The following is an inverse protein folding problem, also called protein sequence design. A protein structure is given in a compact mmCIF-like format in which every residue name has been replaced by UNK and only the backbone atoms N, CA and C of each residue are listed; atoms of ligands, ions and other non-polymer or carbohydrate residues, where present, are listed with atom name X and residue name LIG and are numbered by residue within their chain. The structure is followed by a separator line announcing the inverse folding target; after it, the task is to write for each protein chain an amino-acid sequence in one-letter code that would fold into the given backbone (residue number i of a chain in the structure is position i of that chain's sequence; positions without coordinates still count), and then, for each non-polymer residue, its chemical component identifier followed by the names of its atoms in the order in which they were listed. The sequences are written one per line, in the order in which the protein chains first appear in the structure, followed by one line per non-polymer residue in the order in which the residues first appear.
data_IF_766818047763
#
_entry.id   IF_766818047763
#
_cell.length_a   1.000
_cell.length_b   1.000
_cell.length_c   1.000
_cell.angle_alpha   90.00
_cell.angle_beta   90.00
_cell.angle_gamma   90.00
#
_symmetry.space_group_name_H-M   'P 1'
#
loop_
_entity.id
_entity.type
_entity.pdbx_description
1 polymer ?
#
# COMPACT_ATOMS: atom_id res chain seq x y z
N UNK A 1 0.30 8.70 -20.22
CA UNK A 1 1.31 9.19 -20.11
C UNK A 1 2.45 9.27 -21.74
N UNK A 2 2.47 10.29 -22.14
CA UNK A 2 3.25 10.23 -23.35
C UNK A 2 4.74 9.56 -23.45
N UNK A 3 4.79 8.89 -24.33
CA UNK A 3 5.97 8.29 -24.71
C UNK A 3 7.17 9.67 -24.28
N UNK A 4 7.17 10.33 -24.96
CA UNK A 4 8.31 11.40 -24.60
C UNK A 4 8.92 11.51 -23.65
N UNK A 5 8.14 12.10 -22.37
CA UNK A 5 7.90 12.16 -21.11
C UNK A 5 8.79 10.81 -20.89
N UNK A 6 8.25 9.42 -21.25
CA UNK A 6 8.88 8.49 -20.25
C UNK A 6 10.80 8.22 -20.55
N UNK A 7 10.35 8.66 -21.99
CA UNK A 7 12.11 8.35 -22.70
C UNK A 7 12.74 9.24 -22.63
N UNK A 8 12.18 10.95 -21.55
CA UNK A 8 13.17 12.08 -21.28
C UNK A 8 13.55 11.57 -19.60
N UNK A 9 12.70 11.38 -19.01
CA UNK A 9 13.08 10.80 -17.33
C UNK A 9 13.28 9.02 -17.41
N UNK A 10 13.51 8.26 -18.22
CA UNK A 10 14.17 7.09 -18.25
C UNK A 10 13.34 6.10 -17.58
N UNK A 11 12.03 6.61 -17.69
CA UNK A 11 10.75 5.62 -16.98
C UNK A 11 10.73 4.54 -17.88
N UNK A 12 11.13 2.95 -17.36
CA UNK A 12 10.52 1.75 -17.60
C UNK A 12 9.03 1.45 -17.73
N UNK A 13 8.13 2.12 -17.34
CA UNK A 13 6.59 1.78 -17.32
C UNK A 13 6.14 3.40 -16.40
N UNK A 14 5.11 3.28 -17.12
CA UNK A 14 4.23 4.72 -16.13
C UNK A 14 3.70 4.51 -14.87
N UNK A 15 3.56 5.74 -14.10
CA UNK A 15 3.32 5.15 -12.67
C UNK A 15 2.43 4.84 -12.29
N UNK A 16 1.04 4.29 -13.12
CA UNK A 16 -0.23 4.15 -12.65
C UNK A 16 -0.30 2.83 -12.86
N UNK A 17 1.15 2.38 -13.43
CA UNK A 17 1.40 0.37 -13.77
C UNK A 17 2.59 0.31 -12.60
N UNK A 18 2.72 1.23 -11.70
CA UNK A 18 4.19 0.54 -10.92
C UNK A 18 3.96 0.02 -9.55
N UNK A 19 4.40 -0.94 -9.11
CA UNK A 19 3.86 -1.59 -8.44
C UNK A 19 3.53 -0.90 -6.91
N UNK A 20 3.28 -1.33 -5.78
CA UNK A 20 3.74 -0.82 -4.49
C UNK A 20 4.99 -0.89 -3.78
N UNK A 21 5.40 -0.17 -3.60
CA UNK A 21 6.89 0.21 -3.54
C UNK A 21 6.92 -0.27 -1.92
N UNK A 22 7.94 -1.55 -2.37
CA UNK A 22 8.07 -2.47 -0.83
C UNK A 22 9.28 -1.86 -0.19
N UNK A 23 9.43 -1.32 0.88
CA UNK A 23 10.41 -1.10 1.72
C UNK A 23 10.62 -1.65 3.11
N UNK A 24 12.07 -1.94 3.44
CA UNK A 24 11.97 -2.56 4.60
C UNK A 24 11.19 -2.18 6.12
N UNK A 25 11.30 -0.81 6.19
CA UNK A 25 10.45 0.23 7.16
C UNK A 25 8.67 -0.07 6.64
N UNK A 26 8.23 -0.13 5.43
CA UNK A 26 6.86 -0.25 5.18
C UNK A 26 6.68 -1.75 5.70
N UNK A 27 7.24 -2.75 5.43
CA UNK A 27 6.88 -4.06 5.76
C UNK A 27 7.05 -4.27 7.32
N UNK A 28 8.12 -3.45 7.83
CA UNK A 28 7.68 -3.66 9.55
C UNK A 28 6.71 -2.69 9.91
N UNK A 29 6.33 -1.51 9.17
CA UNK A 29 4.87 -0.94 9.81
C UNK A 29 4.02 -2.10 9.79
N UNK A 30 3.62 -2.47 8.26
CA UNK A 30 2.43 -3.49 8.08
C UNK A 30 2.33 -4.79 9.34
N UNK A 31 3.45 -5.61 9.03
CA UNK A 31 3.70 -6.40 10.66
C UNK A 31 3.24 -5.77 12.29
N UNK A 32 3.74 -4.82 12.22
CA UNK A 32 3.34 -3.76 13.59
C UNK A 32 1.89 -3.76 13.64
N UNK A 33 0.99 -2.70 12.45
CA UNK A 33 -0.34 -3.04 12.74
C UNK A 33 -0.90 -4.12 12.65
N UNK A 34 -0.94 -5.07 12.05
CA UNK A 34 -1.26 -6.56 11.73
C UNK A 34 -1.25 -7.01 13.49
N UNK A 35 -0.09 -6.55 13.94
CA UNK A 35 0.01 -7.32 14.89
C UNK A 35 -0.52 -7.01 16.31
N UNK A 36 -0.39 -5.43 16.32
CA UNK A 36 -1.41 -4.68 17.27
C UNK A 36 -2.61 -4.48 17.80
N UNK A 37 -2.95 -5.29 16.00
CA UNK A 37 -4.60 -5.63 16.16
C UNK A 37 -5.68 -6.22 17.02
N UNK A 38 -6.22 -6.25 18.02
CA UNK A 38 -6.95 -7.15 18.34
C UNK A 38 -8.76 -6.95 18.58
N UNK A 39 -8.85 -6.12 17.00
CA UNK A 39 -10.45 -5.60 17.48
C UNK A 39 -10.55 -4.53 17.78
N UNK A 40 -11.80 -3.45 16.92
CA UNK A 40 -11.64 -2.13 16.98
C UNK A 40 -11.18 -1.44 15.35
N UNK A 41 -11.31 -0.23 15.61
CA UNK A 41 -11.23 1.17 14.77
C UNK A 41 -9.03 1.21 14.84
N UNK A 42 -8.62 1.07 13.79
CA UNK A 42 -7.16 1.96 13.70
C UNK A 42 -7.36 2.84 12.80
N UNK A 43 -6.80 4.23 13.01
CA UNK A 43 -6.88 5.19 12.54
C UNK A 43 -5.10 5.40 11.78
N UNK A 44 -4.74 5.65 10.82
CA UNK A 44 -3.93 5.73 9.75
C UNK A 44 -3.40 7.78 9.66
N UNK A 45 -3.36 7.77 10.39
CA UNK A 45 -2.45 9.74 10.56
C UNK A 45 -1.10 10.41 9.31
N UNK A 46 -0.94 11.42 9.32
CA UNK A 46 0.06 11.65 8.43
C UNK A 46 -0.48 12.76 7.38
N UNK A 47 0.79 13.67 6.71
CA UNK A 47 0.70 14.59 5.69
C UNK A 47 -0.02 14.03 4.40
N UNK A 48 -0.79 14.83 3.94
CA UNK A 48 -1.68 14.56 1.85
C UNK A 48 -0.36 13.66 0.99
N UNK A 49 -0.60 12.91 0.68
CA UNK A 49 0.02 12.42 -0.17
C UNK A 49 1.07 11.05 0.12
N UNK A 50 1.36 11.28 1.12
CA UNK A 50 2.27 10.08 1.97
C UNK A 50 2.09 8.63 1.81
N UNK A 51 0.99 8.31 0.71
CA UNK A 51 0.29 6.84 0.73
C UNK A 51 -0.26 6.23 1.77
N UNK A 52 -1.02 6.78 3.19
CA UNK A 52 -1.78 6.09 3.81
C UNK A 52 -2.79 5.29 3.16
N UNK A 53 -3.70 5.56 2.20
CA UNK A 53 -4.55 5.20 1.01
C UNK A 53 -4.07 3.94 0.79
N UNK A 54 -3.03 3.78 -0.26
CA UNK A 54 -2.30 2.93 -0.91
C UNK A 54 -1.99 1.86 0.24
N UNK A 55 -0.95 2.23 1.41
CA UNK A 55 -0.77 1.65 2.25
C UNK A 55 -2.30 0.85 3.22
N UNK A 56 -3.13 1.28 3.34
CA UNK A 56 -4.31 0.98 4.09
C UNK A 56 -5.15 -0.51 2.69
N UNK A 57 -4.77 -0.34 1.46
CA UNK A 57 -5.41 -0.86 0.74
C UNK A 57 -4.26 -2.33 0.55
N UNK A 58 -3.11 -1.91 0.26
CA UNK A 58 -2.25 -3.30 0.52
C UNK A 58 -2.48 -4.19 1.76
N UNK A 59 -2.41 -3.60 2.78
CA UNK A 59 -2.86 -4.47 4.49
C UNK A 59 -4.04 -5.05 3.99
N UNK A 60 -5.20 -4.73 4.15
CA UNK A 60 -6.55 -5.30 3.02
C UNK A 60 -6.25 -6.53 2.24
N UNK A 61 -5.32 -6.10 0.98
CA UNK A 61 -5.28 -7.11 0.46
C UNK A 61 -4.53 -8.39 0.72
N UNK A 62 -3.30 -8.03 1.56
CA UNK A 62 -2.72 -9.06 2.47
C UNK A 62 -4.06 -10.11 3.35
N UNK A 63 -4.32 -8.91 4.06
CA UNK A 63 -5.94 -10.11 5.31
C UNK A 63 -6.66 -10.86 4.00
N UNK A 64 -7.13 -10.66 2.97
CA UNK A 64 -7.67 -11.16 1.72
C UNK A 64 -6.94 -12.50 1.30
N UNK A 65 -5.82 -11.71 0.94
CA UNK A 65 -4.67 -13.01 0.45
C UNK A 65 -4.39 -14.02 1.92
N UNK A 66 -4.39 -14.19 2.81
CA UNK A 66 -3.95 -14.80 3.95
C UNK A 66 -5.56 -14.82 4.71
N UNK A 67 -6.63 -14.87 3.53
CA UNK A 67 -7.73 -15.77 4.20
C UNK A 67 -8.15 -15.34 5.67
N UNK A 68 -7.83 -14.30 6.09
CA UNK A 68 -8.16 -13.56 7.51
C UNK A 68 -9.32 -12.54 7.45
N UNK A 69 -9.93 -12.21 6.55
CA UNK A 69 -10.89 -11.54 6.10
C UNK A 69 -12.22 -12.49 5.77
N UNK A 70 -13.03 -12.91 6.49
CA UNK A 70 -14.57 -14.10 6.41
C UNK A 70 -15.67 -13.40 6.01
N UNK A 71 -15.45 -11.76 6.22
CA UNK A 71 -16.73 -10.87 5.60
C UNK A 71 -16.28 -10.15 4.83
N UNK A 72 -15.94 -9.43 3.86
CA UNK A 72 -16.68 -8.51 3.25
C UNK A 72 -17.10 -7.91 2.05
N UNK A 73 -18.75 -8.08 2.13
CA UNK A 73 -19.45 -7.02 0.69
C UNK A 73 -20.01 -5.98 1.43
#
# INVERSE_FOLDING_TARGET
MNNEVMQFFGLSQPFYQAPFMETKLIKQQIQNIKSAWNGGIIALTGMVGVGKTTLLWKIQQQLIDEKQIVVCR
#
